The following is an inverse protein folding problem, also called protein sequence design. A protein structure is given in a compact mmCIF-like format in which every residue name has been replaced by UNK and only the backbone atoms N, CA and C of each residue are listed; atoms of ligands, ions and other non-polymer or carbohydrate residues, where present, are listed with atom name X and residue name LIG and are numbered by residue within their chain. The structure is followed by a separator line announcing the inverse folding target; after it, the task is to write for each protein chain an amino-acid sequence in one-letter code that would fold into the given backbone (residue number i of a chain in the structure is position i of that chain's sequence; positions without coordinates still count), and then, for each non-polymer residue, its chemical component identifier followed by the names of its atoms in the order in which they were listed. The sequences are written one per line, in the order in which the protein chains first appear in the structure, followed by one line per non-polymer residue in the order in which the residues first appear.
data_IF_579150580241
#
_entry.id   IF_579150580241
#
_cell.length_a   1.000
_cell.length_b   1.000
_cell.length_c   1.000
_cell.angle_alpha   90.00
_cell.angle_beta   90.00
_cell.angle_gamma   90.00
#
_symmetry.space_group_name_H-M   'P 1'
#
loop_
_entity.id
_entity.type
_entity.pdbx_description
1 polymer ?
#
# COMPACT_ATOMS: atom_id res chain seq x y z
N UNK A 1 -14.11 -15.43 11.85
CA UNK A 1 -13.68 -14.31 12.14
C UNK A 1 -14.72 -13.71 11.77
N UNK A 2 -15.78 -12.56 12.48
CA UNK A 2 -16.25 -11.65 12.40
C UNK A 2 -16.03 -10.70 11.79
N UNK A 3 -15.82 -10.44 10.74
CA UNK A 3 -14.97 -8.49 10.12
C UNK A 3 -16.27 -7.74 10.09
N UNK A 4 -16.52 -6.58 11.34
CA UNK A 4 -17.02 -6.12 11.68
C UNK A 4 -17.08 -4.80 10.28
N UNK A 5 -18.27 -4.64 10.09
CA UNK A 5 -18.37 -3.83 8.61
C UNK A 5 -18.82 -2.34 9.30
N UNK A 6 -18.56 -1.11 8.70
CA UNK A 6 -19.03 -0.02 9.34
C UNK A 6 -19.97 0.07 8.27
N UNK A 7 -21.69 0.68 8.49
CA UNK A 7 -22.03 1.71 8.11
C UNK A 7 -21.90 3.08 8.11
N UNK A 8 -22.76 4.01 7.26
CA UNK A 8 -22.90 5.01 7.37
C UNK A 8 -21.55 6.11 7.38
N UNK A 9 -20.90 5.43 5.99
CA UNK A 9 -19.51 6.44 5.48
C UNK A 9 -19.63 7.06 4.30
N UNK A 10 -18.60 8.01 4.17
CA UNK A 10 -18.42 8.79 2.70
C UNK A 10 -17.38 8.61 2.44
N UNK A 11 -16.51 8.41 0.93
CA UNK A 11 -15.85 8.24 0.22
C UNK A 11 -15.68 8.95 -0.60
N UNK A 12 -14.29 9.68 -1.07
CA UNK A 12 -13.97 10.29 -2.19
C UNK A 12 -12.68 9.19 -3.08
N UNK A 13 -12.43 9.14 -3.94
CA UNK A 13 -11.25 8.67 -4.85
C UNK A 13 -10.97 9.46 -5.46
N UNK A 14 -9.61 9.08 -4.44
CA UNK A 14 -8.31 10.16 -5.09
C UNK A 14 -7.37 9.20 -6.37
N UNK A 15 -7.18 9.81 -7.45
CA UNK A 15 -6.66 9.38 -8.22
C UNK A 15 -5.30 10.46 -8.47
N UNK A 16 -4.10 9.62 -8.39
CA UNK A 16 -2.55 10.32 -8.52
C UNK A 16 -2.48 11.47 -7.88
N UNK A 17 -1.07 12.08 -7.64
CA UNK A 17 -0.93 13.26 -6.99
C UNK A 17 -1.76 14.23 -7.11
N UNK A 18 -1.97 14.77 -7.50
CA UNK A 18 -3.02 15.95 -8.04
C UNK A 18 -4.41 15.95 -7.74
N UNK A 19 -5.47 14.95 -7.61
CA UNK A 19 -6.37 14.51 -6.44
C UNK A 19 -5.57 14.07 -4.80
N UNK A 20 -4.44 13.86 -4.81
CA UNK A 20 -4.26 13.14 -3.29
C UNK A 20 -4.07 14.29 -2.43
N UNK A 21 -2.99 15.02 -2.99
CA UNK A 21 -1.98 16.09 -2.46
C UNK A 21 -2.88 17.12 -1.95
N UNK A 22 -3.11 17.75 -2.76
CA UNK A 22 -4.13 19.43 -2.22
C UNK A 22 -5.22 19.00 -1.60
N UNK A 23 -6.08 17.58 -1.28
CA UNK A 23 -6.64 17.18 -0.44
C UNK A 23 -6.45 16.37 0.79
N UNK A 24 -5.52 16.08 1.06
CA UNK A 24 -4.08 15.93 2.31
C UNK A 24 -3.82 17.12 2.81
N UNK A 25 -3.33 18.07 2.15
CA UNK A 25 -2.72 19.46 2.87
C UNK A 25 -3.67 20.29 3.13
N UNK A 26 -4.88 20.50 2.60
CA UNK A 26 -6.09 21.13 2.95
C UNK A 26 -6.53 21.06 4.25
N UNK A 27 -6.24 19.25 4.39
CA UNK A 27 -7.06 18.75 5.70
C UNK A 27 -6.14 18.74 7.10
N UNK A 28 -4.84 19.04 6.65
CA UNK A 28 -3.52 18.95 7.74
C UNK A 28 -3.46 20.45 7.78
N UNK A 29 -3.92 21.52 7.18
CA UNK A 29 -3.82 22.71 7.50
C UNK A 29 -5.32 23.36 8.17
N UNK A 30 -6.31 22.44 8.12
CA UNK A 30 -7.41 22.73 9.11
C UNK A 30 -7.81 21.88 10.48
N UNK A 31 -6.31 20.74 10.62
CA UNK A 31 -6.60 20.00 11.79
C UNK A 31 -5.96 20.55 13.11
N UNK A 32 -6.97 20.21 14.15
CA UNK A 32 -7.02 20.78 15.37
C UNK A 32 -6.18 20.30 16.54
N UNK A 33 -6.18 19.07 16.79
CA UNK A 33 -6.03 18.17 17.72
C UNK A 33 -5.10 17.30 17.52
N UNK A 34 -5.24 16.00 16.38
CA UNK A 34 -4.18 15.07 16.25
C UNK A 34 -4.47 15.17 14.76
N UNK A 35 -2.73 14.74 14.37
CA UNK A 35 -2.53 13.90 13.24
C UNK A 35 -1.79 12.80 13.31
N UNK A 36 -2.05 11.75 12.92
CA UNK A 36 -1.25 10.35 13.00
C UNK A 36 -1.10 10.09 11.30
N UNK A 37 0.07 9.96 11.28
CA UNK A 37 0.81 9.62 9.79
C UNK A 37 1.55 8.23 9.22
N UNK A 38 1.07 7.59 8.90
CA UNK A 38 2.17 6.16 8.42
C UNK A 38 2.31 6.32 6.61
N UNK A 39 3.66 6.36 6.37
CA UNK A 39 4.03 5.99 5.35
C UNK A 39 5.18 5.03 4.86
N UNK A 40 5.63 4.83 3.82
CA UNK A 40 6.47 3.99 3.69
C UNK A 40 7.80 4.66 3.05
N UNK A 41 7.63 6.03 2.17
CA UNK A 41 8.40 6.82 1.59
C UNK A 41 8.12 8.20 1.98
N UNK A 42 8.92 8.99 2.51
CA UNK A 42 9.03 10.34 2.04
C UNK A 42 10.05 10.54 1.22
N UNK A 43 10.17 11.48 -0.12
CA UNK A 43 10.89 12.12 -0.31
C UNK A 43 11.08 13.42 0.10
N UNK A 44 12.61 14.11 -0.07
CA UNK A 44 12.87 15.64 -0.07
C UNK A 44 12.45 16.28 -0.84
N UNK A 45 11.61 16.01 -1.74
CA UNK A 45 10.89 17.35 -3.07
C UNK A 45 9.98 17.96 -3.01
N UNK A 46 9.70 18.63 -3.66
CA UNK A 46 8.72 19.53 -3.42
C UNK A 46 7.36 18.99 -2.34
N UNK A 47 7.21 17.67 -2.91
CA UNK A 47 5.86 17.24 -2.27
C UNK A 47 5.83 17.01 -0.85
N UNK A 48 7.29 16.11 -0.32
CA UNK A 48 7.93 16.32 1.11
C UNK A 48 8.14 17.37 1.72
N UNK A 49 8.55 18.45 0.98
CA UNK A 49 8.99 19.79 1.39
C UNK A 49 7.41 20.21 1.56
N UNK A 50 6.87 20.48 0.92
CA UNK A 50 4.83 20.79 1.32
C UNK A 50 4.22 20.04 2.27
N UNK A 51 4.53 18.96 3.00
CA UNK A 51 4.35 18.13 3.66
C UNK A 51 5.45 18.76 5.16
N UNK A 52 6.19 18.96 5.00
CA UNK A 52 7.05 19.25 5.99
C UNK A 52 6.52 20.62 6.37
N UNK A 53 5.91 22.04 5.78
CA UNK A 53 5.21 22.83 5.73
C UNK A 53 4.00 22.62 6.46
N UNK A 54 3.33 22.13 5.82
CA UNK A 54 2.22 21.73 6.43
C UNK A 54 1.77 20.73 7.70
N UNK A 55 3.01 20.11 8.06
CA UNK A 55 3.25 19.73 9.49
C UNK A 55 3.77 20.55 10.25
N UNK A 56 4.52 21.43 10.09
CA UNK A 56 5.01 22.73 10.91
C UNK A 56 3.99 23.53 11.35
N UNK A 57 3.38 24.04 10.26
CA UNK A 57 2.04 25.10 10.25
C UNK A 57 1.15 24.36 11.44
N UNK A 58 1.01 22.81 11.65
CA UNK A 58 -0.26 21.90 12.21
C UNK A 58 0.33 22.33 13.60
N UNK A 59 2.26 21.74 13.96
CA UNK A 59 2.52 21.77 14.73
C UNK A 59 2.69 23.00 16.02
N UNK A 60 2.54 24.73 14.91
CA UNK A 60 2.14 25.32 15.33
C UNK A 60 0.68 25.98 16.26
N UNK A 61 0.06 25.30 15.68
CA UNK A 61 -0.78 25.39 16.44
C UNK A 61 -1.62 25.20 17.44
N UNK A 62 -0.19 23.66 17.99
CA UNK A 62 -0.59 22.84 18.77
C UNK A 62 -0.97 21.75 18.56
N UNK A 63 -1.28 20.94 17.40
CA UNK A 63 -1.96 19.88 17.19
C UNK A 63 -0.83 19.07 17.21
N UNK A 64 -1.69 17.58 17.81
CA UNK A 64 -0.31 16.56 18.30
C UNK A 64 -0.25 15.86 16.72
N UNK A 65 1.23 15.79 16.78
CA UNK A 65 1.24 14.80 15.57
C UNK A 65 2.65 13.59 15.74
N UNK A 66 1.54 12.64 15.47
CA UNK A 66 2.85 11.59 15.15
C UNK A 66 3.03 10.82 13.43
N UNK A 67 3.79 10.48 12.66
CA UNK A 67 4.98 10.21 11.82
C UNK A 67 5.63 9.11 12.20
N UNK A 68 4.81 8.04 11.58
CA UNK A 68 5.57 6.55 11.77
C UNK A 68 6.14 6.63 9.71
N UNK A 69 7.37 6.49 9.56
CA UNK A 69 7.95 5.94 7.85
C UNK A 69 8.98 4.41 8.44
N UNK A 70 8.94 4.16 7.25
CA UNK A 70 9.45 3.04 7.14
C UNK A 70 10.92 3.33 7.09
N UNK A 71 11.76 2.45 7.68
CA UNK A 71 13.42 2.88 7.89
C UNK A 71 14.01 2.63 6.93
N UNK A 72 13.46 2.14 5.48
CA UNK A 72 14.11 1.50 4.37
C UNK A 72 13.97 2.21 3.55
N UNK A 73 12.02 2.42 3.17
CA UNK A 73 11.99 3.31 1.93
C UNK A 73 11.99 4.87 2.77
N UNK A 74 12.36 5.44 3.65
CA UNK A 74 12.43 6.72 3.99
C UNK A 74 13.79 6.81 4.72
N UNK A 75 15.08 6.06 4.60
CA UNK A 75 16.05 5.63 5.39
C UNK A 75 17.06 6.60 4.20
N UNK A 76 16.50 7.31 3.32
CA UNK A 76 17.48 8.61 2.68
C UNK A 76 16.84 10.33 2.76
N UNK A 77 16.03 10.42 3.82
CA UNK A 77 15.30 11.29 4.73
C UNK A 77 16.62 12.35 4.97
N UNK A 78 16.74 13.34 4.76
CA UNK A 78 18.13 13.85 5.52
C UNK A 78 17.48 14.44 6.82
N UNK A 79 19.28 14.72 7.87
CA UNK A 79 18.72 14.95 8.93
C UNK A 79 18.22 16.21 9.25
N UNK A 80 18.35 17.14 8.60
CA UNK A 80 18.06 18.32 9.11
C UNK A 80 16.45 18.21 8.95
N UNK A 81 15.67 17.49 7.78
CA UNK A 81 14.53 17.29 7.79
C UNK A 81 13.76 16.88 9.13
N UNK A 82 14.10 15.65 9.40
CA UNK A 82 13.97 15.50 10.85
C UNK A 82 14.06 16.18 11.75
N UNK A 83 15.11 16.67 11.86
CA UNK A 83 15.06 17.69 13.03
C UNK A 83 14.63 19.24 13.21
N UNK A 84 14.07 19.52 12.42
CA UNK A 84 13.50 20.42 11.97
C UNK A 84 11.67 20.05 12.46
N UNK A 85 11.41 18.97 12.11
CA UNK A 85 10.38 18.65 12.45
C UNK A 85 10.00 17.98 14.41
N UNK A 86 11.01 17.65 14.78
CA UNK A 86 11.34 16.78 15.79
C UNK A 86 11.26 18.47 17.12
N UNK A 87 11.73 19.28 16.27
CA UNK A 87 12.17 20.55 17.33
C UNK A 87 10.88 21.40 17.63
N UNK A 88 9.79 20.85 15.65
CA UNK A 88 8.73 21.97 16.57
C UNK A 88 8.00 20.63 17.73
N UNK A 89 8.30 20.45 17.60
CA UNK A 89 7.83 19.22 18.69
C UNK A 89 6.87 17.73 18.32
N UNK A 90 6.91 17.83 16.79
CA UNK A 90 6.15 16.72 15.55
C UNK A 90 7.23 15.01 16.37
N UNK A 91 6.65 14.18 16.93
CA UNK A 91 6.44 12.76 17.38
C UNK A 91 7.28 11.85 15.74
N UNK A 92 8.62 11.97 15.54
CA UNK A 92 8.89 11.43 14.57
C UNK A 92 8.94 9.48 15.24
N UNK A 93 8.67 8.89 14.01
CA UNK A 93 9.03 7.65 14.37
C UNK A 93 9.74 6.18 13.25
N UNK A 94 10.69 5.69 13.28
CA UNK A 94 11.21 4.95 11.93
C UNK A 94 11.17 3.43 12.54
N UNK A 95 10.46 3.20 11.32
CA UNK A 95 9.79 1.34 11.48
C UNK A 95 11.23 0.99 11.23
N UNK A 96 11.34 -0.38 11.72
CA UNK A 96 12.94 -1.36 12.13
C UNK A 96 13.97 -1.06 10.68
N UNK A 97 14.75 0.29 10.97
CA UNK A 97 15.63 1.16 10.89
C UNK A 97 16.96 -0.24 10.95
N UNK A 98 17.60 0.37 9.59
CA UNK A 98 19.46 -0.81 9.93
C UNK A 98 20.20 -0.19 8.93
N UNK A 99 21.41 -0.40 9.65
CA UNK A 99 22.56 0.58 9.05
C UNK A 99 23.04 -0.32 7.94
N UNK A 100 23.16 0.30 7.22
CA UNK A 100 24.19 -0.18 5.28
C UNK A 100 25.73 -1.04 5.55
N UNK A 101 24.91 -2.52 5.23
CA UNK A 101 26.13 -3.70 5.21
C UNK A 101 27.03 -3.55 4.13
N UNK A 102 28.06 -3.31 4.00
CA UNK A 102 28.79 -3.24 2.68
C UNK A 102 28.05 -2.79 1.77
N UNK A 103 27.60 -1.42 1.87
CA UNK A 103 26.80 -0.29 0.94
C UNK A 103 25.12 -0.77 0.91
N UNK A 104 24.74 -1.74 1.25
CA UNK A 104 23.42 -2.68 1.06
C UNK A 104 22.48 -2.38 2.23
N UNK A 105 21.16 -2.31 2.16
CA UNK A 105 20.38 -2.82 3.27
C UNK A 105 20.07 -3.90 3.11
N UNK A 106 19.83 -4.57 4.22
CA UNK A 106 19.53 -5.90 3.97
C UNK A 106 18.27 -6.33 4.24
N UNK A 107 17.39 -5.65 5.31
CA UNK A 107 16.25 -5.49 6.03
C UNK A 107 15.45 -5.37 4.83
N UNK A 108 15.09 -6.15 4.06
CA UNK A 108 14.40 -6.30 2.65
C UNK A 108 12.83 -6.87 2.77
N UNK A 109 12.60 -7.36 4.33
CA UNK A 109 11.54 -8.03 4.70
C UNK A 109 10.26 -7.71 5.61
N UNK A 110 9.70 -7.69 5.96
CA UNK A 110 8.48 -7.03 7.24
C UNK A 110 8.40 -5.88 7.55
N UNK A 111 8.25 -5.10 5.85
CA UNK A 111 8.07 -3.18 6.27
C UNK A 111 6.79 -2.59 6.13
N UNK A 112 6.85 -1.62 7.03
CA UNK A 112 5.74 -0.89 7.00
C UNK A 112 5.38 -0.62 5.50
N UNK A 113 4.28 -1.20 5.12
CA UNK A 113 3.76 -0.70 3.78
C UNK A 113 2.48 0.22 3.87
N UNK A 114 1.72 0.67 4.61
CA UNK A 114 0.68 1.29 5.36
C UNK A 114 0.82 2.88 4.80
N UNK A 115 0.01 2.98 4.00
CA UNK A 115 -0.44 4.68 3.59
C UNK A 115 -1.57 5.52 4.06
N UNK A 116 -1.36 5.89 5.56
CA UNK A 116 -2.65 5.90 6.03
C UNK A 116 -1.90 7.64 7.05
N UNK A 117 -3.65 8.18 6.54
CA UNK A 117 -3.21 9.84 7.38
C UNK A 117 -4.50 9.53 8.18
N UNK A 118 -4.42 10.09 9.36
CA UNK A 118 -5.66 10.17 10.38
C UNK A 118 -5.77 11.81 11.44
N UNK A 119 -6.88 12.35 10.64
CA UNK A 119 -6.90 13.74 11.31
C UNK A 119 -8.03 14.10 12.05
N UNK A 120 -7.98 14.73 13.71
CA UNK A 120 -8.86 14.86 14.58
C UNK A 120 -9.92 13.40 14.71
N UNK A 121 -9.11 12.29 14.35
CA UNK A 121 -10.49 10.74 14.29
C UNK A 121 -11.66 11.72 13.51
N UNK A 122 -11.73 12.61 12.39
CA UNK A 122 -12.85 12.77 12.33
C UNK A 122 -12.55 12.44 10.28
N UNK A 123 -11.15 12.13 9.52
CA UNK A 123 -11.37 12.16 7.75
C UNK A 123 -9.58 11.27 8.68
N UNK A 124 -9.99 10.36 7.24
CA UNK A 124 -8.71 9.54 7.35
C UNK A 124 -8.66 9.02 5.87
N UNK A 125 -7.12 8.65 5.33
CA UNK A 125 -6.66 8.89 3.85
C UNK A 125 -6.09 7.62 4.01
N UNK A 126 -6.19 6.68 2.83
CA UNK A 126 -5.68 5.27 3.20
C UNK A 126 -5.52 4.89 1.41
N UNK A 127 -4.63 4.24 1.21
CA UNK A 127 -3.73 4.06 -0.78
C UNK A 127 -2.90 3.61 -0.76
N UNK A 128 -2.24 3.52 -1.84
CA UNK A 128 -0.79 3.20 -2.46
C UNK A 128 0.06 4.36 -2.34
N UNK A 129 -0.33 5.48 -2.69
CA UNK A 129 0.15 7.16 -2.86
C UNK A 129 1.13 6.82 -1.70
N UNK A 130 2.65 7.31 -2.09
CA UNK A 130 3.56 7.84 -0.93
C UNK A 130 3.86 9.25 -0.89
N UNK A 131 4.74 9.93 -0.32
CA UNK A 131 5.13 11.96 -0.50
C UNK A 131 6.00 11.25 -1.33
N UNK A 132 5.78 11.74 -2.87
CA UNK A 132 6.69 11.81 -3.97
C UNK A 132 6.41 12.36 -4.72
N UNK A 133 7.25 13.73 -5.38
CA UNK A 133 6.77 14.05 -6.90
C UNK A 133 6.53 13.04 -7.77
N UNK A 134 7.01 12.05 -7.99
CA UNK A 134 6.95 11.26 -8.69
C UNK A 134 5.46 10.49 -9.03
N UNK A 135 4.76 11.11 -7.56
CA UNK A 135 2.92 10.56 -7.99
C UNK A 135 2.33 12.15 -8.92
N UNK A 136 2.90 12.76 -9.47
CA UNK A 136 2.54 14.13 -10.39
C UNK A 136 3.18 13.86 -11.47
N UNK A 137 2.00 14.70 -12.17
CA UNK A 137 2.14 13.97 -13.81
C UNK A 137 2.95 15.33 -14.33
N UNK A 138 3.61 16.12 -14.04
CA UNK A 138 4.80 17.20 -13.97
C UNK A 138 6.18 16.19 -13.97
N UNK A 139 5.73 15.35 -12.94
CA UNK A 139 7.46 14.26 -13.30
C UNK A 139 7.39 13.55 -14.28
N UNK A 140 6.78 13.89 -15.28
CA UNK A 140 7.20 13.29 -16.50
C UNK A 140 6.61 11.79 -16.84
N UNK A 141 7.23 10.98 -17.62
CA UNK A 141 7.23 9.84 -18.35
C UNK A 141 7.10 8.92 -16.94
N UNK A 142 7.86 9.30 -15.65
CA UNK A 142 7.81 8.11 -14.93
C UNK A 142 7.11 8.46 -13.51
N UNK A 143 5.85 9.49 -14.00
CA UNK A 143 4.62 9.71 -13.22
C UNK A 143 3.89 8.65 -12.82
N UNK A 144 3.15 7.85 -11.32
CA UNK A 144 3.07 7.06 -11.33
C UNK A 144 1.14 7.15 -10.93
N UNK A 145 0.87 5.81 -11.92
CA UNK A 145 -1.19 5.77 -11.67
C UNK A 145 -0.80 5.16 -10.17
N UNK A 146 -1.61 5.61 -9.33
CA UNK A 146 -2.22 5.33 -8.34
C UNK A 146 -3.70 5.69 -7.72
N UNK A 147 -3.51 5.14 -6.25
CA UNK A 147 -5.11 5.73 -6.04
C UNK A 147 -5.31 5.48 -4.17
N UNK A 148 -5.97 6.38 -3.93
CA UNK A 148 -6.17 6.34 -2.49
C UNK A 148 -7.78 6.79 -2.44
N UNK A 149 -8.12 6.71 -1.26
CA UNK A 149 -9.18 7.54 -0.78
C UNK A 149 -9.19 8.35 0.60
N UNK A 150 -10.29 9.11 0.50
CA UNK A 150 -10.37 10.15 1.65
C UNK A 150 -12.10 9.34 2.14
N UNK A 151 -11.81 9.13 3.64
CA UNK A 151 -13.05 8.91 4.44
C UNK A 151 -13.50 9.46 5.01
N UNK A 152 -14.65 9.55 5.52
CA UNK A 152 -15.05 10.32 6.84
C UNK A 152 -16.25 9.11 7.57
N UNK A 153 -16.84 9.29 8.75
CA UNK A 153 -17.76 8.59 9.34
C UNK A 153 -17.23 7.18 10.14
N UNK A 154 -18.36 5.98 10.77
CA UNK A 154 -17.82 5.35 11.78
C UNK A 154 -16.38 4.63 11.49
N UNK A 155 -16.08 4.11 9.97
CA UNK A 155 -14.62 3.70 9.40
C UNK A 155 -13.46 4.15 10.14
N UNK A 156 -13.46 6.16 10.37
CA UNK A 156 -12.55 6.17 10.60
C UNK A 156 -12.06 6.41 12.63
N UNK A 157 -12.81 5.74 13.11
CA UNK A 157 -12.79 4.53 14.48
C UNK A 157 -11.84 3.70 14.43
N UNK A 158 -11.96 2.79 13.20
CA UNK A 158 -10.84 1.41 13.26
C UNK A 158 -9.79 1.94 12.78
N UNK A 159 -9.44 2.92 11.39
CA UNK A 159 -8.80 3.21 10.66
C UNK A 159 -7.26 4.17 12.03
N UNK A 160 -8.10 4.70 12.77
CA UNK A 160 -6.87 5.70 14.06
C UNK A 160 -7.06 4.75 15.39
N UNK A 161 -7.66 3.19 15.37
CA UNK A 161 -7.50 2.47 16.19
C UNK A 161 -6.71 1.55 15.41
N UNK A 162 -6.05 1.77 14.34
CA UNK A 162 -5.26 0.32 13.62
C UNK A 162 -4.08 1.09 13.84
N UNK A 163 -3.99 2.65 13.23
CA UNK A 163 -2.78 3.55 13.94
C UNK A 163 -2.42 3.60 14.71
N UNK A 164 -3.00 3.84 16.15
CA UNK A 164 -2.75 3.67 17.26
C UNK A 164 -1.52 2.78 17.41
N UNK A 165 -2.51 1.57 17.18
CA UNK A 165 -2.21 0.30 17.36
C UNK A 165 -0.42 -0.16 17.10
N UNK A 166 0.22 0.72 15.99
CA UNK A 166 0.92 0.23 15.69
C UNK A 166 2.19 1.40 16.84
N UNK A 167 2.18 2.58 17.13
CA UNK A 167 2.64 3.15 18.15
C UNK A 167 3.01 2.56 18.87
N UNK A 168 2.00 1.79 19.70
CA UNK A 168 2.18 1.08 21.15
C UNK A 168 3.34 0.37 21.35
N UNK A 169 4.35 0.21 20.31
CA UNK A 169 6.26 -0.26 21.09
C UNK A 169 6.89 1.03 21.11
N UNK A 170 6.08 2.36 20.53
CA UNK A 170 6.86 3.26 21.30
C UNK A 170 7.14 3.44 22.74
N UNK A 171 8.19 3.93 22.93
CA UNK A 171 8.42 4.66 24.23
C UNK A 171 7.70 5.29 24.68
N UNK A 172 7.13 6.77 24.00
CA UNK A 172 6.60 7.70 23.94
C UNK A 172 5.04 7.76 23.91
N UNK A 173 4.62 6.22 24.08
CA UNK A 173 2.85 6.34 23.78
C UNK A 173 2.80 6.92 25.13
N UNK A 174 3.03 7.01 26.39
CA UNK A 174 2.01 7.33 27.55
C UNK A 174 1.72 8.76 27.65
N UNK A 175 2.05 9.89 26.36
CA UNK A 175 1.15 10.81 26.35
C UNK A 175 0.04 10.89 25.07
N UNK A 176 0.17 10.04 24.04
CA UNK A 176 -0.90 10.32 23.04
C UNK A 176 -2.31 11.07 23.81
N UNK A 177 -2.70 12.06 23.03
CA UNK A 177 -4.13 12.88 23.55
C UNK A 177 -5.22 11.16 23.16
N UNK A 178 -6.00 11.77 23.91
CA UNK A 178 -7.46 10.58 24.22
C UNK A 178 -8.67 11.16 22.94
N UNK A 179 -8.28 10.89 21.63
CA UNK A 179 -8.83 11.13 20.70
C UNK A 179 -10.00 10.94 20.49
N UNK A 180 -11.35 10.85 20.82
CA UNK A 180 -12.40 10.09 20.47
C UNK A 180 -12.92 9.96 18.89
N UNK A 181 -12.35 9.76 18.48
CA UNK A 181 -13.09 9.40 16.57
C UNK A 181 -14.50 9.41 16.35
N UNK A 182 -14.82 10.01 15.75
CA UNK A 182 -15.81 10.49 15.03
C UNK A 182 -16.50 9.22 14.38
N UNK A 183 -18.10 8.67 15.60
CA UNK A 183 -18.91 7.86 15.25
C UNK A 183 -20.16 8.04 14.32
N UNK A 184 -20.40 9.64 14.13
CA UNK A 184 -21.30 9.43 13.20
C UNK A 184 -21.71 9.52 11.92
N UNK A 185 -23.03 9.07 11.23
CA UNK A 185 -23.14 8.52 10.07
C UNK A 185 -22.81 9.72 9.45
N UNK A 186 -22.52 10.14 8.12
CA UNK A 186 -22.01 10.94 7.42
C UNK A 186 -22.50 10.60 5.75
N UNK A 187 -22.58 9.61 5.64
CA UNK A 187 -23.07 9.11 4.17
C UNK A 187 -23.50 7.17 4.21
N UNK A 188 -23.82 6.46 3.11
CA UNK A 188 -24.26 5.21 3.47
C UNK A 188 -23.58 4.22 2.92
N UNK A 189 -22.19 4.74 2.85
CA UNK A 189 -21.47 4.07 2.23
C UNK A 189 -21.22 2.88 3.69
N UNK A 190 -20.95 1.25 3.12
CA UNK A 190 -20.38 0.10 4.05
C UNK A 190 -18.86 0.15 4.38
N UNK A 191 -18.10 -0.05 4.84
CA UNK A 191 -16.25 -0.07 4.60
C UNK A 191 -16.45 -1.43 5.86
N UNK A 192 -15.13 -1.71 5.38
CA UNK A 192 -14.08 -2.63 6.24
C UNK A 192 -12.55 -2.50 6.00
N UNK A 193 -11.75 -2.04 7.17
CA UNK A 193 -11.12 -2.06 7.24
C UNK A 193 -10.07 -3.46 7.46
N UNK A 194 -9.28 -3.80 6.87
CA UNK A 194 -8.86 -4.95 6.41
C UNK A 194 -6.92 -4.51 6.62
N UNK A 195 -6.64 -5.03 7.62
CA UNK A 195 -5.22 -5.08 7.83
C UNK A 195 -4.18 -6.70 7.81
N UNK A 196 -3.45 -6.39 7.35
CA UNK A 196 -2.16 -7.22 7.53
C UNK A 196 -1.05 -7.34 8.33
N UNK A 197 -0.90 -7.85 8.89
CA UNK A 197 0.51 -7.97 10.31
C UNK A 197 1.09 -9.34 10.36
N UNK A 198 1.80 -9.32 11.23
CA UNK A 198 2.61 -10.97 11.34
C UNK A 198 2.53 -11.24 12.72
N UNK A 199 1.32 -10.97 13.18
CA UNK A 199 0.61 -11.17 14.69
C UNK A 199 -1.07 -12.25 13.89
N UNK A 200 -1.67 -11.39 14.23
CA UNK A 200 -3.34 -11.62 14.08
C UNK A 200 -3.86 -11.95 12.61
N UNK A 201 -3.12 -10.90 12.15
CA UNK A 201 -3.78 -10.28 11.14
C UNK A 201 -3.21 -11.35 9.50
N UNK A 202 -2.75 -12.26 9.76
CA UNK A 202 -1.69 -12.87 8.81
C UNK A 202 -2.49 -12.97 7.25
N UNK A 203 -3.61 -13.05 6.81
CA UNK A 203 -4.70 -13.47 5.80
C UNK A 203 -5.21 -12.83 5.25
N UNK A 204 -6.13 -11.77 6.24
CA UNK A 204 -7.32 -10.59 6.29
C UNK A 204 -7.71 -9.95 4.69
N UNK A 205 -6.83 -9.98 4.41
CA UNK A 205 -6.56 -9.04 2.85
C UNK A 205 -6.77 -10.01 1.63
N UNK A 206 -5.96 -11.21 1.71
CA UNK A 206 -5.62 -12.29 0.94
C UNK A 206 -7.28 -13.28 0.98
N UNK A 207 -7.93 -12.84 2.30
CA UNK A 207 -9.23 -13.55 2.67
C UNK A 207 -10.01 -12.95 1.92
N UNK A 208 -10.34 -11.50 1.64
CA UNK A 208 -11.16 -10.68 1.65
C UNK A 208 -11.11 -10.86 -0.23
N UNK A 209 -10.16 -10.88 -0.97
CA UNK A 209 -9.71 -11.17 -2.41
C UNK A 209 -10.70 -12.50 -2.42
N UNK A 210 -10.46 -13.49 -2.03
CA UNK A 210 -10.54 -14.66 -2.25
C UNK A 210 -12.59 -14.75 -2.05
N UNK A 211 -13.08 -14.04 -1.36
CA UNK A 211 -14.33 -13.87 -0.69
C UNK A 211 -15.11 -13.32 -2.35
N UNK A 212 -14.48 -12.05 -2.44
CA UNK A 212 -14.97 -11.47 -3.71
C UNK A 212 -15.07 -12.19 -5.07
N UNK A 213 -13.65 -12.53 -5.41
CA UNK A 213 -13.34 -13.51 -6.31
C UNK A 213 -14.94 -14.43 -6.18
N UNK A 214 -15.25 -15.23 -5.56
CA UNK A 214 -15.80 -16.69 -5.28
C UNK A 214 -17.42 -16.19 -5.20
N UNK A 215 -17.66 -15.12 -5.02
CA UNK A 215 -18.90 -14.33 -4.69
C UNK A 215 -19.23 -13.60 -6.04
N UNK A 216 -17.97 -13.35 -7.14
CA UNK A 216 -18.18 -12.09 -8.09
C UNK A 216 -19.06 -13.83 -9.19
N UNK A 217 -20.05 -12.82 -9.84
CA UNK A 217 -21.41 -13.50 -10.57
C UNK A 217 -21.57 -12.67 -11.86
N UNK A 218 -20.85 -11.57 -12.23
CA UNK A 218 -20.66 -10.52 -13.30
C UNK A 218 -19.40 -10.07 -13.78
N UNK A 219 -18.41 -9.36 -12.72
CA UNK A 219 -17.22 -8.50 -13.49
C UNK A 219 -16.73 -8.65 -12.57
N UNK A 220 -14.97 -8.74 -12.33
CA UNK A 220 -13.86 -8.82 -11.81
C UNK A 220 -12.62 -7.95 -12.46
N UNK A 221 -12.19 -6.39 -11.79
CA UNK A 221 -11.16 -5.59 -12.79
C UNK A 221 -10.51 -6.18 -11.52
N UNK A 222 -8.89 -6.37 -11.61
CA UNK A 222 -7.73 -5.91 -10.23
C UNK A 222 -6.63 -4.74 -11.66
N UNK A 223 -6.55 -4.23 -10.83
CA UNK A 223 -5.35 -3.35 -11.40
C UNK A 223 -4.02 -3.17 -10.17
N UNK A 224 -2.86 -3.88 -10.49
CA UNK A 224 -2.19 -3.99 -9.48
C UNK A 224 -0.39 -4.06 -10.20
N UNK A 225 0.28 -2.89 -9.06
CA UNK A 225 1.49 -3.07 -9.84
C UNK A 225 2.57 -4.17 -9.89
N UNK A 226 2.34 -5.38 -9.12
CA UNK A 226 3.05 -6.19 -8.75
C UNK A 226 2.21 -7.65 -8.44
N UNK A 227 2.10 -8.84 -9.70
CA UNK A 227 0.84 -9.60 -9.76
C UNK A 227 2.12 -10.58 -9.54
N UNK A 228 1.93 -11.49 -8.23
CA UNK A 228 2.54 -12.85 -8.16
C UNK A 228 1.99 -14.02 -7.24
N UNK A 229 0.50 -13.54 -7.08
CA UNK A 229 -0.20 -14.07 -5.49
C UNK A 229 0.28 -15.37 -5.71
N UNK A 230 0.27 -16.30 -4.30
CA UNK A 230 -0.11 -17.34 -4.12
C UNK A 230 -1.36 -17.89 -4.83
N UNK A 231 -0.66 -19.47 -4.65
CA UNK A 231 -1.70 -20.39 -6.00
C UNK A 231 -3.60 -19.95 -5.62
N UNK A 232 -3.41 -20.64 -4.42
CA UNK A 232 -5.15 -19.63 -4.04
C UNK A 232 -5.38 -19.16 -4.85
N UNK A 233 -5.61 -17.75 -4.79
CA UNK A 233 -5.72 -16.94 -5.39
C UNK A 233 -5.60 -16.82 -6.81
N UNK A 234 -4.61 -17.74 -7.45
CA UNK A 234 -4.68 -18.07 -9.14
C UNK A 234 -5.75 -18.93 -9.45
N UNK A 235 -5.82 -19.98 -8.69
CA UNK A 235 -7.08 -21.07 -8.64
C UNK A 235 -8.57 -20.41 -8.39
N UNK A 236 -8.42 -19.57 -7.77
CA UNK A 236 -10.42 -18.77 -7.67
C UNK A 236 -10.61 -17.63 -8.97
N UNK A 237 -9.14 -16.98 -9.67
CA UNK A 237 -9.16 -16.21 -10.49
C UNK A 237 -9.89 -17.13 -11.59
N UNK A 238 -9.29 -17.86 -12.14
CA UNK A 238 -9.77 -19.13 -12.74
C UNK A 238 -11.04 -19.53 -12.58
N UNK A 239 -11.12 -20.15 -11.65
CA UNK A 239 -12.68 -20.59 -10.86
C UNK A 239 -13.82 -19.13 -11.66
N UNK A 240 -13.37 -18.61 -11.51
CA UNK A 240 -14.12 -16.86 -11.36
C UNK A 240 -14.67 -16.97 -13.32
N UNK A 241 -13.12 -17.13 -14.02
CA UNK A 241 -13.80 -17.13 -15.26
C UNK A 241 -14.58 -18.42 -15.73
N UNK A 242 -13.78 -19.40 -15.83
CA UNK A 242 -15.41 -20.58 -15.76
C UNK A 242 -16.00 -20.39 -15.66
N UNK A 243 -16.81 -20.13 -14.36
CA UNK A 243 -18.34 -19.34 -14.18
C UNK A 243 -18.76 -18.38 -15.25
N UNK A 244 -17.62 -17.71 -16.44
CA UNK A 244 -18.88 -16.72 -17.21
C UNK A 244 -18.11 -15.32 -16.45
N UNK A 245 -17.73 -15.18 -15.43
CA UNK A 245 -17.49 -13.83 -14.73
C UNK A 245 -16.40 -13.03 -16.00
N UNK A 246 -16.67 -11.83 -16.12
CA UNK A 246 -15.51 -10.97 -16.76
C UNK A 246 -14.36 -11.03 -16.16
N UNK A 247 -13.34 -11.34 -16.14
CA UNK A 247 -12.14 -11.37 -15.32
C UNK A 247 -11.01 -10.59 -16.02
N UNK A 248 -10.69 -8.91 -16.01
CA UNK A 248 -9.47 -8.58 -15.94
C UNK A 248 -8.56 -7.47 -15.44
N UNK A 249 -7.52 -8.06 -14.92
CA UNK A 249 -6.23 -7.91 -14.71
C UNK A 249 -5.23 -6.71 -15.47
N UNK A 250 -5.14 -5.39 -15.10
CA UNK A 250 -4.71 -4.07 -15.76
C UNK A 250 -3.14 -4.41 -14.51
N UNK A 251 -2.21 -4.86 -15.50
CA UNK A 251 -0.55 -5.07 -14.60
C UNK A 251 0.19 -4.02 -15.02
N UNK A 252 1.58 -3.82 -14.77
CA UNK A 252 2.49 -3.21 -15.24
C UNK A 252 3.43 -3.50 -16.31
N UNK A 253 3.40 -3.15 -17.14
CA UNK A 253 3.65 -3.38 -18.87
C UNK A 253 5.23 -3.58 -18.84
N UNK A 254 5.76 -2.71 -17.50
CA UNK A 254 7.68 -2.49 -17.46
C UNK A 254 8.08 -2.85 -16.47
N UNK A 255 8.16 -3.93 -16.17
CA UNK A 255 8.65 -4.69 -14.38
C UNK A 255 10.16 -4.64 -14.46
N UNK A 256 11.00 -3.54 -13.70
CA UNK A 256 12.03 -3.21 -13.22
C UNK A 256 13.04 -4.30 -13.48
N UNK A 257 12.25 -5.87 -13.10
CA UNK A 257 13.20 -6.57 -13.06
C UNK A 257 13.50 -7.95 -13.68
N UNK A 258 14.20 -8.22 -14.43
CA UNK A 258 13.93 -9.23 -15.80
C UNK A 258 13.13 -10.78 -15.53
N UNK A 259 13.83 -11.57 -14.30
CA UNK A 259 13.31 -12.41 -13.85
C UNK A 259 11.71 -12.35 -13.77
N UNK A 260 11.36 -11.46 -12.88
CA UNK A 260 9.66 -10.92 -12.89
C UNK A 260 9.08 -11.25 -14.61
N UNK A 261 9.81 -10.37 -15.50
CA UNK A 261 9.05 -11.04 -16.47
C UNK A 261 9.00 -12.36 -17.33
N UNK A 262 9.97 -13.15 -16.71
CA UNK A 262 9.92 -14.78 -16.84
C UNK A 262 8.95 -15.30 -16.23
N UNK A 263 8.65 -14.87 -14.99
CA UNK A 263 7.71 -16.00 -14.08
C UNK A 263 6.29 -14.95 -14.73
N UNK A 264 6.54 -14.12 -14.71
CA UNK A 264 4.70 -13.46 -15.21
C UNK A 264 4.14 -13.81 -16.56
N UNK A 265 5.13 -14.10 -17.24
CA UNK A 265 4.98 -14.71 -18.37
C UNK A 265 4.12 -16.45 -18.55
N UNK A 266 4.92 -16.97 -17.44
CA UNK A 266 3.97 -18.54 -16.96
C UNK A 266 3.11 -17.70 -16.40
N UNK A 267 2.39 -17.31 -15.30
CA UNK A 267 1.43 -17.36 -14.68
C UNK A 267 0.56 -16.21 -15.48
N UNK A 268 0.62 -15.83 -16.75
CA UNK A 268 -0.54 -15.29 -17.71
C UNK A 268 -0.82 -16.05 -18.78
N UNK A 269 0.08 -16.93 -19.12
CA UNK A 269 -0.54 -18.05 -20.01
C UNK A 269 -1.27 -18.92 -19.23
N UNK A 270 -1.48 -19.06 -17.41
CA UNK A 270 -2.04 -20.05 -16.89
C UNK A 270 -3.74 -19.70 -16.63
N UNK A 271 -3.52 -17.71 -16.29
CA UNK A 271 -5.12 -17.27 -16.40
C UNK A 271 -5.59 -17.15 -17.76
N UNK A 272 -5.08 -16.57 -18.67
CA UNK A 272 -5.62 -16.59 -20.31
C UNK A 272 -6.16 -18.38 -20.86
N UNK A 273 -5.44 -19.06 -20.40
CA UNK A 273 -6.06 -20.52 -20.92
C UNK A 273 -7.50 -20.73 -20.23
N UNK A 274 -8.20 -19.81 -19.34
CA UNK A 274 -9.51 -20.41 -18.83
C UNK A 274 -10.13 -18.60 -19.27
N UNK A 275 -9.87 -17.54 -19.67
CA UNK A 275 -10.66 -16.38 -20.36
C UNK A 275 -10.09 -15.43 -19.47
N UNK A 276 -9.20 -15.11 -18.43
CA UNK A 276 -9.00 -14.39 -17.84
C UNK A 276 -8.23 -13.17 -18.89
N UNK A 277 -8.63 -12.04 -19.25
CA UNK A 277 -8.24 -10.82 -19.56
C UNK A 277 -7.06 -10.31 -18.88
N UNK A 278 -5.77 -10.19 -19.58
CA UNK A 278 -4.69 -9.39 -19.16
C UNK A 278 -4.53 -8.39 -19.89
N UNK A 279 -4.28 -6.48 -19.38
CA UNK A 279 -3.95 -5.62 -20.17
C UNK A 279 -2.84 -5.46 -19.76
N UNK A 280 -2.01 -5.06 -20.41
CA UNK A 280 -0.47 -4.27 -19.76
C UNK A 280 -0.11 -3.07 -19.87
N UNK A 281 -0.32 -2.00 -18.75
CA UNK A 281 -0.20 -0.51 -18.81
C UNK A 281 1.02 -0.04 -19.33
N UNK A 282 2.00 0.39 -20.18
CA UNK A 282 2.33 0.75 -20.72
C UNK A 282 3.20 2.29 -20.39
N UNK A 283 1.79 3.03 -20.33
CA UNK A 283 2.08 4.84 -20.36
C UNK A 283 3.05 5.22 -19.75
N UNK A 284 3.00 5.08 -18.01
CA UNK A 284 3.55 5.37 -17.16
C UNK A 284 3.83 4.08 -16.17
N UNK A 285 4.55 4.10 -15.12
CA UNK A 285 4.33 3.60 -14.12
C UNK A 285 3.34 2.90 -13.38
N UNK A 286 2.47 1.16 -13.54
CA UNK A 286 1.06 1.35 -12.84
C UNK A 286 1.86 0.97 -11.58
N UNK A 287 0.88 1.92 -10.15
CA UNK A 287 1.39 1.76 -8.85
C UNK A 287 -0.04 1.40 -8.09
N UNK A 288 -0.75 0.72 -8.50
CA UNK A 288 -2.63 0.68 -8.51
C UNK A 288 -2.21 -0.29 -7.22
N UNK A 289 -3.10 -0.59 -6.69
CA UNK A 289 -3.23 -1.82 -5.81
C UNK A 289 -5.17 -1.36 -5.08
N UNK A 290 -5.66 -1.58 -6.59
CA UNK A 290 -7.36 -1.49 -6.83
C UNK A 290 -7.89 -2.45 -6.95
N UNK A 291 -9.40 -3.46 -6.55
CA UNK A 291 -9.68 -4.20 -7.60
C UNK A 291 -11.43 -3.82 -7.20
N UNK A 292 -12.18 -4.16 -7.95
CA UNK A 292 -13.89 -4.16 -8.10
C UNK A 292 -13.92 -5.55 -8.35
N UNK A 293 -15.44 -6.01 -7.78
CA UNK A 293 -16.15 -7.17 -8.42
C UNK A 293 -17.21 -6.71 -8.24
N UNK A 294 -18.10 -6.92 -9.24
CA UNK A 294 -20.00 -6.65 -9.76
C UNK A 294 -19.94 -5.52 -9.52
N UNK A 295 -20.85 -4.93 -8.85
CA UNK A 295 -21.12 -3.96 -8.87
C UNK A 295 -21.30 -3.07 -7.75
N UNK A 296 -21.30 -3.34 -6.74
CA UNK A 296 -20.89 -2.80 -5.41
C UNK A 296 -19.57 -3.21 -4.24
N UNK A 297 -18.92 -4.13 -4.98
CA UNK A 297 -17.83 -4.37 -3.82
C UNK A 297 -16.75 -3.85 -5.13
N UNK A 298 -15.62 -2.96 -3.76
CA UNK A 298 -14.01 -2.40 -4.26
C UNK A 298 -13.02 -2.56 -3.53
N UNK A 299 -12.13 -2.54 -3.70
CA UNK A 299 -11.20 -2.24 -2.36
C UNK A 299 -9.76 -1.03 -2.81
N UNK A 300 -9.61 -0.43 -2.29
CA UNK A 300 -8.00 0.41 -2.55
C UNK A 300 -7.30 0.33 -1.04
N UNK A 301 -6.28 0.29 -1.01
CA UNK A 301 -5.27 0.08 -0.65
C UNK A 301 -3.81 0.17 -0.93
N UNK A 302 -2.49 -0.29 0.61
CA UNK A 302 -1.00 -0.42 -0.27
C UNK A 302 -1.13 -1.76 -0.34
N UNK A 303 -2.10 -2.89 -0.61
CA UNK A 303 -1.48 -4.20 -0.55
C UNK A 303 -1.05 -4.25 -2.24
N UNK A 304 -0.18 -4.69 -2.39
CA UNK A 304 0.34 -5.48 -3.96
C UNK A 304 -0.37 -7.16 -3.57
N UNK A 305 -0.16 -7.88 -4.87
CA UNK A 305 -1.12 -9.14 -5.06
C UNK A 305 -0.07 -10.10 -5.43
N UNK A 306 1.23 -9.77 -4.35
CA UNK A 306 2.69 -10.40 -4.31
C UNK A 306 3.49 -11.40 -2.84
N UNK A 307 3.99 -12.18 -2.80
CA UNK A 307 4.37 -13.37 -1.93
C UNK A 307 4.76 -12.19 -0.80
N UNK A 308 5.48 -11.40 -1.09
CA UNK A 308 6.26 -10.29 0.34
C UNK A 308 5.37 -9.62 0.59
N UNK A 309 4.30 -8.91 0.13
CA UNK A 309 3.06 -7.95 0.63
C UNK A 309 2.18 -8.61 1.33
N UNK A 310 1.81 -10.00 0.53
CA UNK A 310 0.66 -11.06 1.35
C UNK A 310 1.26 -11.85 2.28
N UNK A 311 2.64 -11.86 2.52
CA UNK A 311 2.90 -12.83 3.54
C UNK A 311 4.23 -12.22 4.77
N UNK A 312 4.21 -10.86 4.29
CA UNK A 312 5.45 -10.33 5.30
C UNK A 312 5.31 -8.98 5.32
N UNK A 313 4.82 -7.85 4.80
CA UNK A 313 4.33 -6.18 5.32
C UNK A 313 3.32 -6.07 6.06
N UNK A 314 3.47 -5.17 6.47
CA UNK A 314 2.27 -4.38 7.28
C UNK A 314 1.60 -3.92 6.15
N UNK A 315 0.35 -4.14 5.98
CA UNK A 315 -0.37 -3.28 4.74
C UNK A 315 -1.65 -3.28 5.43
N UNK A 316 -2.20 -2.61 4.60
CA UNK A 316 -3.97 -1.70 4.85
C UNK A 316 -4.50 -2.11 3.40
N UNK A 317 -5.61 -2.05 3.82
CA UNK A 317 -6.96 -1.88 2.32
C UNK A 317 -8.17 -1.67 3.11
N UNK A 318 -8.99 -0.85 2.55
CA UNK A 318 -10.04 -0.55 2.49
C UNK A 318 -11.37 -1.58 1.62
N UNK A 319 -11.68 -2.00 2.17
CA UNK A 319 -13.00 -2.71 1.71
C UNK A 319 -14.33 -1.98 1.48
N UNK A 320 -14.53 -1.89 0.30
CA UNK A 320 -15.80 -0.86 0.38
C UNK A 320 -16.85 -1.31 -0.30
N UNK A 321 -18.27 -1.19 -0.16
CA UNK A 321 -19.31 -1.39 -1.11
C UNK A 321 -20.26 -0.49 -1.02
N UNK A 322 -20.06 0.17 -2.29
CA UNK A 322 -20.58 1.09 -2.59
C UNK A 322 -20.98 1.38 -4.67
N UNK A 323 -22.30 1.60 -4.81
CA UNK A 323 -22.17 0.89 -6.40
C UNK A 323 -21.66 2.30 -6.72
N UNK A 324 -21.87 3.37 -6.54
CA UNK A 324 -21.32 4.69 -7.24
C UNK A 324 -19.78 4.70 -7.46
N UNK A 325 -18.73 4.44 -6.52
CA UNK A 325 -17.64 4.72 -6.17
C UNK A 325 -16.91 3.44 -6.85
N UNK A 326 -18.07 1.97 -6.95
CA UNK A 326 -17.47 0.82 -8.03
C UNK A 326 -17.46 1.18 -9.31
N UNK A 327 -18.74 1.80 -9.94
CA UNK A 327 -18.61 2.30 -11.59
C UNK A 327 -17.85 3.13 -11.83
N UNK A 328 -17.84 4.40 -10.80
CA UNK A 328 -17.17 5.41 -11.49
C UNK A 328 -15.17 4.93 -11.25
N UNK A 329 -15.13 3.88 -10.23
CA UNK A 329 -13.32 3.02 -10.53
C UNK A 329 -13.50 2.61 -11.40
N UNK A 330 -14.36 1.77 -11.95
CA UNK A 330 -14.64 0.76 -13.34
C UNK A 330 -14.55 1.41 -14.41
N UNK A 331 -15.27 2.76 -14.91
CA UNK A 331 -15.22 3.39 -15.76
C UNK A 331 -13.55 4.07 -15.88
N UNK A 332 -13.49 4.57 -14.88
CA UNK A 332 -11.64 5.12 -14.87
C UNK A 332 -10.87 3.86 -15.41
N UNK A 333 -10.98 2.49 -14.94
CA UNK A 333 -10.26 1.68 -15.38
C UNK A 333 -9.93 1.02 -16.58
N UNK A 334 -11.91 0.78 -17.09
CA UNK A 334 -12.03 0.42 -18.25
C UNK A 334 -11.34 1.46 -19.50
N UNK A 335 -11.37 2.76 -19.37
CA UNK A 335 -10.65 3.70 -19.75
C UNK A 335 -8.88 3.98 -19.64
N UNK A 336 -8.41 3.29 -18.93
CA UNK A 336 -7.20 3.04 -19.05
C UNK A 336 -6.79 1.88 -19.65
N UNK A 337 -7.37 0.69 -19.32
CA UNK A 337 -7.36 -0.02 -19.91
C UNK A 337 -7.56 -0.22 -21.67
N UNK A 338 -8.44 0.31 -22.49
CA UNK A 338 -8.50 0.52 -23.81
C UNK A 338 -7.99 1.66 -24.21
N UNK A 339 -7.56 2.59 -23.48
CA UNK A 339 -6.64 3.93 -24.43
C UNK A 339 -5.24 3.52 -24.34
N UNK A 340 -4.69 2.74 -23.03
CA UNK A 340 -3.23 2.75 -22.75
C UNK A 340 -2.50 1.41 -22.32
N UNK A 341 -3.11 0.50 -22.30
CA UNK A 341 -2.75 -0.72 -22.33
C UNK A 341 -2.94 -1.87 -23.22
N UNK A 342 -1.49 -2.96 -23.32
CA UNK A 342 -1.51 -3.62 -24.32
C UNK A 342 -2.05 -4.86 -24.05
N UNK A 343 -3.31 -5.27 -24.67
CA UNK A 343 -3.41 -6.95 -24.13
C UNK A 343 -2.73 -7.93 -24.75
N UNK A 344 -2.46 -8.48 -23.30
CA UNK A 344 -1.84 -9.73 -23.73
C UNK A 344 -2.39 -10.74 -24.50
N UNK A 345 -1.68 -11.56 -25.72
CA UNK A 345 -2.67 -12.71 -26.03
C UNK A 345 -1.87 -13.87 -25.38
N UNK A 346 -2.42 -15.33 -25.66
CA UNK A 346 -1.63 -16.38 -25.17
C UNK A 346 -0.59 -16.07 -26.16
N UNK A 347 0.73 -16.31 -25.65
CA UNK A 347 1.69 -17.19 -26.26
C UNK A 347 1.35 -19.15 -26.70
N UNK A 348 1.09 -19.28 -27.71
CA UNK A 348 0.81 -20.57 -27.71
C UNK A 348 2.47 -20.91 -27.83
N UNK A 349 2.77 -22.04 -26.74
CA UNK A 349 3.78 -22.60 -26.79
C UNK A 349 4.28 -23.33 -27.84
N UNK A 350 5.59 -22.87 -28.77
CA UNK A 350 5.61 -23.55 -29.80
C UNK A 350 6.02 -25.54 -29.12
N UNK A 351 5.66 -25.56 -29.97
CA UNK A 351 5.60 -27.66 -29.92
C UNK A 351 7.78 -27.84 -29.56
N UNK A 352 8.02 -27.79 -28.83
CA UNK A 352 9.62 -27.83 -27.95
C UNK A 352 9.58 -27.11 -26.62
N UNK A 353 8.45 -26.86 -25.72
CA UNK A 353 8.94 -26.23 -24.90
C UNK A 353 9.05 -27.87 -23.31
N UNK A 354 9.46 -28.71 -23.43
CA UNK A 354 9.26 -29.48 -22.67
C UNK A 354 10.62 -29.08 -21.39
N UNK A 355 11.65 -28.69 -21.60
CA UNK A 355 12.39 -28.01 -20.96
C UNK A 355 11.57 -26.78 -19.73
N UNK A 356 10.75 -26.17 -19.90
CA UNK A 356 10.10 -25.03 -19.06
C UNK A 356 8.97 -25.68 -18.09
N UNK A 357 8.81 -27.18 -18.31
CA UNK A 357 7.66 -27.85 -17.90
C UNK A 357 8.44 -27.94 -16.23
N UNK A 358 9.35 -28.25 -16.14
CA UNK A 358 10.72 -28.21 -14.51
C UNK A 358 10.16 -26.03 -14.14
N UNK A 359 10.47 -25.45 -14.52
CA UNK A 359 10.54 -24.60 -14.40
C UNK A 359 9.11 -23.48 -13.85
N UNK A 360 8.07 -24.30 -14.23
CA UNK A 360 6.88 -23.81 -14.24
C UNK A 360 5.96 -24.56 -12.82
N UNK A 361 6.46 -25.96 -12.94
CA UNK A 361 6.19 -26.58 -11.35
C UNK A 361 7.34 -26.01 -10.54
N UNK A 362 8.16 -25.56 -10.57
CA UNK A 362 9.29 -25.37 -9.73
C UNK A 362 8.45 -23.83 -9.38
N UNK A 363 8.13 -22.76 -9.87
CA UNK A 363 7.46 -21.46 -9.80
C UNK A 363 6.19 -21.73 -9.09
N UNK A 364 4.96 -22.72 -9.58
CA UNK A 364 3.92 -22.95 -8.82
C UNK A 364 4.30 -23.30 -7.36
N UNK A 365 5.31 -24.03 -7.55
CA UNK A 365 5.71 -25.19 -5.88
C UNK A 365 6.23 -23.81 -5.08
N UNK A 366 6.99 -23.41 -5.46
CA UNK A 366 7.58 -22.04 -4.67
C UNK A 366 6.37 -21.08 -4.19
N UNK A 367 5.35 -20.62 -5.32
CA UNK A 367 4.72 -19.90 -5.00
C UNK A 367 2.91 -20.23 -3.65
N UNK A 368 3.20 -21.71 -3.97
CA UNK A 368 2.54 -22.67 -2.97
C UNK A 368 3.08 -22.72 -1.58
N UNK A 369 4.43 -23.21 -1.29
CA UNK A 369 4.68 -23.06 -0.20
C UNK A 369 5.81 -21.75 0.26
N UNK A 370 6.12 -20.89 -0.54
CA UNK A 370 6.62 -19.52 -0.08
C UNK A 370 5.83 -18.81 1.29
N UNK A 371 4.82 -18.86 1.95
CA UNK A 371 4.10 -18.70 3.35
C UNK A 371 4.76 -19.87 4.45
N UNK A 372 4.82 -21.05 4.25
CA UNK A 372 6.12 -22.18 4.87
C UNK A 372 6.81 -21.46 4.72
N UNK A 373 8.01 -21.61 3.86
CA UNK A 373 8.89 -21.49 3.31
C UNK A 373 9.62 -20.43 4.46
N UNK A 374 8.83 -18.94 4.21
CA UNK A 374 9.42 -17.43 5.08
C UNK A 374 9.07 -17.98 6.47
N UNK A 375 8.01 -18.85 6.91
CA UNK A 375 7.55 -19.25 8.12
C UNK A 375 8.63 -19.73 8.50
N UNK A 376 9.85 -20.22 7.89
CA UNK A 376 11.15 -20.41 8.61
C UNK A 376 12.53 -19.89 8.83
N UNK A 377 12.16 -18.35 8.44
CA UNK A 377 12.80 -17.39 8.51
C UNK A 377 12.82 -17.10 9.78
N UNK A 378 13.67 -16.44 10.55
CA UNK A 378 13.74 -15.93 12.10
C UNK A 378 12.64 -14.69 11.79
N UNK A 379 11.69 -14.97 12.89
CA UNK A 379 10.90 -13.60 12.66
C UNK A 379 11.67 -12.87 13.84
N UNK A 380 12.58 -11.60 13.10
CA UNK A 380 12.75 -10.94 13.76
C UNK A 380 11.22 -9.31 14.03
N UNK A 381 11.26 -9.59 15.78
CA UNK A 381 10.33 -8.35 16.34
C UNK A 381 10.76 -7.08 15.39
N UNK A 382 9.84 -6.35 14.92
CA UNK A 382 9.98 -4.87 13.88
C UNK A 382 10.18 -3.94 15.29
N UNK A 383 11.35 -3.39 14.70
CA UNK A 383 11.09 -2.35 16.14
C UNK A 383 10.67 -0.93 15.36
N UNK A 384 9.93 -0.09 16.64
CA UNK A 384 9.94 1.14 16.24
C UNK A 384 11.00 2.22 17.09
N UNK A 385 11.68 2.63 16.21
CA UNK A 385 12.71 3.98 16.89
C UNK A 385 12.23 5.07 16.57
N UNK A 386 11.54 5.85 18.07
CA UNK A 386 11.75 7.14 18.20
C UNK A 386 12.66 7.97 17.63
N UNK A 387 12.63 9.13 17.36
CA UNK A 387 13.73 10.09 16.13
C UNK A 387 13.86 11.22 17.22
N UNK A 388 14.70 11.37 19.02
CA UNK A 388 14.98 11.91 19.49
C UNK A 388 16.26 12.83 18.77
N UNK A 389 15.92 14.19 19.80
CA UNK A 389 17.63 15.26 19.36
C UNK A 389 18.70 14.34 20.19
N UNK A 390 18.28 14.22 21.26
CA UNK A 390 19.74 13.87 21.93
C UNK A 390 20.51 12.43 20.79
N UNK A 391 19.95 11.39 20.24
CA UNK A 391 20.39 9.98 19.50
C UNK A 391 20.89 10.44 18.28
N UNK A 392 20.54 11.70 17.65
CA UNK A 392 21.08 12.34 16.57
C UNK A 392 22.62 12.40 16.50
N UNK A 393 23.08 12.98 17.63
CA UNK A 393 24.90 12.72 18.08
C UNK A 393 25.49 11.24 17.56
N UNK A 394 25.19 10.88 18.01
CA UNK A 394 25.22 9.68 18.14
C UNK A 394 25.27 9.04 16.00
N UNK A 395 24.41 9.20 15.60
CA UNK A 395 24.46 8.78 14.65
C UNK A 395 25.01 9.42 13.64
N UNK A 396 25.40 10.99 13.58
CA UNK A 396 26.12 12.02 12.74
C UNK A 396 27.34 10.94 13.63
N UNK A 397 28.16 10.96 14.87
CA UNK A 397 29.28 10.65 15.27
C UNK A 397 29.67 9.07 14.35
N UNK A 398 28.92 8.26 14.00
CA UNK A 398 28.98 7.32 13.40
C UNK A 398 29.06 7.34 11.99
N UNK A 399 28.33 8.30 11.30
CA UNK A 399 28.41 8.62 9.98
C UNK A 399 29.61 9.25 9.93
N UNK A 400 30.61 10.09 10.35
CA UNK A 400 31.22 11.24 10.21
C UNK A 400 32.67 10.24 10.30
N UNK A 401 32.78 9.55 11.35
CA UNK A 401 33.96 8.77 11.79
C UNK A 401 34.08 7.32 10.30
N UNK A 402 33.03 7.53 9.77
CA UNK A 402 33.11 6.27 8.69
C UNK A 402 33.21 6.91 7.20
N UNK A 403 33.16 8.50 7.24
CA UNK A 403 33.49 9.20 6.23
C UNK A 403 35.32 9.71 6.21
N UNK A 404 35.77 9.48 7.84
CA UNK A 404 37.13 9.93 7.70
C UNK A 404 37.78 8.59 7.37
N UNK A 405 37.95 7.23 7.32
CA UNK A 405 38.24 5.89 7.02
C UNK A 405 38.11 5.32 5.46
N UNK A 406 37.68 6.84 4.84
CA UNK A 406 38.41 6.23 3.10
C UNK A 406 38.78 7.26 2.45
#
# INVERSE_FOLDING_TARGET
MKYNWQEGNDVELLINGEAFFPRVFDCLKNARTEILLETFIIFSDKVGLALKDALLEAAARGVHIEVTVDGYGTADLPSEYIAELAEAGIHMHMFDPRPRMLGMRTNLFRRLHRKIIVIDGETAFIGGINFGADHLADYGPMAKQDYAVQVRGPIVADIHKASRAILVHSPTVANLPNVRPVTRHVGNVRMLLTVRDNAQHRTDIEEQYIRAIRSASYRLVIANAYFFPGYRLLRELRNAARRGVKVTLILQGQPDMPWARLCSSLLYNYLLREGVNICEYSRRPLHGKVALADREWCTVGSSNLDPLSLSLNLEANLIIRDATLNQRLYDHLHQLADAQCESITPKIAARGYWWRAPLIFASFHFLRHFPAIIGWLPAHTPKLKPLTLDEQEETVELQCSQEKQQ
#
